data_IF_016355004193
#
_entry.id   IF_016355004193
#
_cell.length_a   1.000
_cell.length_b   1.000
_cell.length_c   1.000
_cell.angle_alpha   90.00
_cell.angle_beta   90.00
_cell.angle_gamma   90.00
#
_symmetry.space_group_name_H-M   'P 1'
#
loop_
_entity.id
_entity.type
_entity.pdbx_description
1 polymer ?
#
# COMPACT_ATOMS: atom_id res chain seq x y z
N UNK A 1 -24.97 -6.55 -2.87
CA UNK A 1 -24.93 -5.66 -3.69
C UNK A 1 -24.15 -6.18 -5.16
N UNK A 2 -24.21 -6.38 -6.64
CA UNK A 2 -23.55 -7.01 -7.25
C UNK A 2 -21.81 -6.50 -7.48
N UNK A 3 -20.85 -7.74 -7.66
CA UNK A 3 -19.53 -7.02 -7.18
C UNK A 3 -19.07 -6.24 -8.61
N UNK A 4 -19.76 -6.55 -10.24
CA UNK A 4 -19.17 -6.12 -10.96
C UNK A 4 -19.74 -4.49 -11.40
N UNK A 5 -20.55 -3.86 -10.58
CA UNK A 5 -21.20 -2.34 -10.32
C UNK A 5 -20.28 -1.86 -9.30
N UNK A 6 -19.48 -2.51 -8.42
CA UNK A 6 -18.39 -2.17 -7.39
C UNK A 6 -16.93 -2.08 -8.11
N UNK A 7 -16.65 -2.89 -9.33
CA UNK A 7 -15.44 -2.96 -10.24
C UNK A 7 -15.97 -1.68 -11.00
N UNK A 8 -16.99 -1.72 -11.57
CA UNK A 8 -16.90 -0.23 -12.65
C UNK A 8 -17.00 0.83 -12.17
N UNK A 9 -17.92 1.03 -10.56
CA UNK A 9 -17.39 2.27 -10.25
C UNK A 9 -16.18 2.55 -9.45
N UNK A 10 -15.49 1.75 -9.36
CA UNK A 10 -13.84 1.79 -8.90
C UNK A 10 -13.08 2.50 -9.91
N UNK A 11 -13.32 1.62 -10.85
CA UNK A 11 -12.90 1.84 -12.80
C UNK A 11 -13.39 3.36 -12.86
N UNK A 12 -14.44 3.94 -12.73
CA UNK A 12 -15.01 5.26 -13.12
C UNK A 12 -14.67 6.26 -12.41
N UNK A 13 -13.94 5.97 -10.81
CA UNK A 13 -13.43 6.91 -10.34
C UNK A 13 -11.97 6.89 -10.52
N UNK A 14 -11.36 5.90 -10.55
CA UNK A 14 -10.03 5.64 -11.27
C UNK A 14 -9.69 6.76 -12.91
N UNK A 15 -10.45 6.29 -13.63
CA UNK A 15 -10.81 7.27 -14.56
C UNK A 15 -10.42 9.02 -14.59
N UNK A 16 -11.63 8.94 -13.76
CA UNK A 16 -12.12 10.51 -13.47
C UNK A 16 -10.97 11.09 -12.65
N UNK A 17 -10.42 10.45 -11.59
CA UNK A 17 -9.20 11.25 -10.74
C UNK A 17 -7.81 10.78 -11.34
N UNK A 18 -7.43 10.38 -12.16
CA UNK A 18 -6.46 9.98 -12.88
C UNK A 18 -5.27 10.54 -12.47
N UNK A 19 -5.66 12.02 -13.15
CA UNK A 19 -4.60 13.25 -13.01
C UNK A 19 -4.24 13.54 -11.94
N UNK A 20 -5.37 13.83 -10.75
CA UNK A 20 -4.88 13.93 -9.52
C UNK A 20 -4.05 12.98 -9.01
N UNK A 21 -4.09 11.83 -8.73
CA UNK A 21 -3.44 10.29 -8.18
C UNK A 21 -1.93 11.12 -8.91
N UNK A 22 -2.03 10.85 -10.10
CA UNK A 22 -0.42 11.19 -10.41
C UNK A 22 0.23 12.10 -10.17
N UNK A 23 -0.53 13.38 -10.21
CA UNK A 23 -0.03 15.16 -9.79
C UNK A 23 0.10 14.92 -8.13
N UNK A 24 -0.38 13.58 -7.15
CA UNK A 24 -0.13 13.28 -5.90
C UNK A 24 0.76 12.20 -5.98
N UNK A 25 1.18 11.45 -6.75
CA UNK A 25 1.88 10.09 -6.73
C UNK A 25 3.19 10.10 -7.51
N UNK A 26 3.23 10.98 -8.12
CA UNK A 26 3.75 11.22 -9.49
C UNK A 26 5.38 11.72 -8.57
N UNK A 27 5.11 12.55 -8.02
CA UNK A 27 6.86 13.38 -7.60
C UNK A 27 7.54 12.54 -6.92
N UNK A 28 6.60 11.66 -5.76
CA UNK A 28 6.91 10.82 -4.90
C UNK A 28 7.54 9.98 -5.10
N UNK A 29 7.05 9.20 -6.28
CA UNK A 29 7.70 7.85 -7.18
C UNK A 29 8.59 8.37 -7.84
N UNK A 30 8.59 9.98 -8.14
CA UNK A 30 9.97 10.23 -9.39
C UNK A 30 11.62 10.38 -8.10
N UNK A 31 11.06 10.81 -6.85
CA UNK A 31 11.75 11.27 -5.76
C UNK A 31 12.42 9.96 -5.70
N UNK A 32 11.55 9.30 -5.19
CA UNK A 32 11.96 7.05 -4.84
C UNK A 32 12.81 6.59 -5.70
N UNK A 33 12.65 6.68 -6.69
CA UNK A 33 13.41 6.12 -7.92
C UNK A 33 14.84 7.34 -8.37
N UNK A 34 14.61 8.26 -8.50
CA UNK A 34 16.11 9.18 -8.30
C UNK A 34 16.78 8.90 -7.03
N UNK A 35 16.40 8.35 -6.02
CA UNK A 35 17.18 8.33 -4.52
C UNK A 35 17.84 6.79 -4.82
N UNK A 36 16.81 5.75 -5.49
CA UNK A 36 17.06 4.58 -5.83
C UNK A 36 18.47 4.68 -6.35
N UNK A 37 18.69 5.57 -7.88
CA UNK A 37 19.03 5.76 -8.77
C UNK A 37 20.40 6.50 -8.54
N UNK A 38 20.41 7.04 -7.24
CA UNK A 38 21.17 8.08 -6.76
C UNK A 38 22.32 6.83 -5.91
N UNK A 39 21.86 6.38 -5.08
CA UNK A 39 22.58 5.14 -4.50
C UNK A 39 22.74 4.18 -5.33
N UNK A 40 22.45 3.87 -6.35
CA UNK A 40 23.34 2.57 -7.60
C UNK A 40 24.34 3.14 -7.84
N UNK A 41 24.51 4.65 -8.28
CA UNK A 41 25.34 5.46 -8.90
C UNK A 41 26.78 5.28 -7.87
N UNK A 42 26.32 5.81 -6.66
CA UNK A 42 27.17 6.10 -6.25
C UNK A 42 27.95 4.83 -4.88
N UNK A 43 27.39 3.85 -5.42
CA UNK A 43 27.99 2.56 -5.03
C UNK A 43 28.34 1.56 -5.99
N UNK A 44 29.35 1.67 -6.80
CA UNK A 44 29.36 0.60 -6.84
C UNK A 44 30.10 -0.69 -6.99
N UNK A 45 28.83 -1.81 -7.03
CA UNK A 45 29.43 -3.54 -7.00
C UNK A 45 28.71 -3.98 -5.83
N UNK A 46 28.44 -3.84 -4.58
CA UNK A 46 27.80 -3.71 -3.41
C UNK A 46 26.50 -3.09 -2.66
N UNK A 47 26.12 -3.24 -3.48
CA UNK A 47 24.61 -2.23 -3.12
C UNK A 47 23.70 -3.78 -2.69
N UNK A 48 23.53 -3.50 -1.44
CA UNK A 48 23.00 -4.65 -0.63
C UNK A 48 21.36 -4.42 -1.22
N UNK A 49 20.39 -5.05 -0.88
CA UNK A 49 19.10 -5.07 -1.42
C UNK A 49 18.36 -4.22 0.02
N UNK A 50 19.15 -4.96 0.80
CA UNK A 50 18.66 -4.13 1.50
C UNK A 50 18.49 -2.65 1.84
N UNK A 51 19.65 -1.98 1.52
CA UNK A 51 19.13 -0.52 0.87
C UNK A 51 18.55 0.20 0.35
N UNK A 52 17.65 -0.75 -0.85
CA UNK A 52 16.68 -0.61 -1.75
C UNK A 52 15.73 -0.55 -0.71
N UNK A 53 15.17 -2.19 0.14
CA UNK A 53 14.47 -1.59 1.29
C UNK A 53 13.72 -0.74 1.48
N UNK A 54 15.35 -0.33 2.30
CA UNK A 54 14.88 0.89 3.17
C UNK A 54 14.49 2.24 2.53
N UNK A 55 15.01 2.24 1.10
CA UNK A 55 14.31 3.68 0.51
C UNK A 55 12.97 3.25 0.35
N UNK A 56 12.44 2.08 0.13
CA UNK A 56 11.06 2.10 -0.28
C UNK A 56 10.35 1.61 0.76
N UNK A 57 10.95 1.43 2.10
CA UNK A 57 10.53 1.71 3.13
C UNK A 57 10.17 2.93 3.44
N UNK A 58 10.91 4.26 3.32
CA UNK A 58 10.69 5.34 3.84
C UNK A 58 10.03 6.10 2.42
N UNK A 59 9.76 6.07 1.15
CA UNK A 59 8.76 6.10 0.26
C UNK A 59 7.29 5.41 0.17
N UNK A 60 7.09 4.43 0.50
CA UNK A 60 6.23 3.87 0.15
C UNK A 60 4.84 3.83 0.98
N UNK A 61 5.62 4.22 2.61
CA UNK A 61 4.50 4.61 3.24
C UNK A 61 3.81 6.24 3.35
N UNK A 62 4.56 6.70 2.56
CA UNK A 62 4.17 8.12 2.32
C UNK A 62 2.66 7.93 0.54
N UNK A 63 3.35 7.88 -0.27
CA UNK A 63 2.45 7.45 -1.49
C UNK A 63 1.40 7.09 -1.38
N UNK A 64 1.83 5.63 -0.58
CA UNK A 64 0.14 4.46 -0.23
C UNK A 64 -0.65 5.51 1.06
N UNK A 65 0.08 6.71 2.27
CA UNK A 65 -1.16 7.26 3.15
C UNK A 65 -1.88 8.19 2.55
N UNK A 66 -1.08 8.89 1.25
CA UNK A 66 -1.60 9.81 0.38
C UNK A 66 -2.99 9.50 -0.35
N UNK A 67 -2.01 8.11 -1.04
CA UNK A 67 -3.46 7.88 -1.91
C UNK A 67 -4.68 7.34 -1.13
N UNK A 68 -4.71 6.49 0.25
CA UNK A 68 -5.65 6.22 0.90
C UNK A 68 -6.41 7.39 1.68
N UNK A 69 -5.86 8.49 1.99
CA UNK A 69 -6.47 9.68 2.83
C UNK A 69 -7.70 10.75 0.90
N UNK A 70 -6.57 10.13 -0.04
CA UNK A 70 -7.23 11.16 -1.07
C UNK A 70 -8.55 10.14 -1.73
N UNK A 71 -8.11 9.20 -1.53
CA UNK A 71 -9.36 8.22 -2.07
C UNK A 71 -10.60 8.55 -0.97
N UNK A 72 -10.69 8.47 0.53
CA UNK A 72 -11.07 8.81 1.59
C UNK A 72 -12.14 9.84 1.11
N UNK A 73 -11.43 11.03 0.84
CA UNK A 73 -11.44 12.61 1.04
C UNK A 73 -12.62 12.84 -0.46
N UNK A 74 -12.04 11.95 -1.55
CA UNK A 74 -12.59 11.97 -2.49
C UNK A 74 -14.10 10.87 -2.50
N UNK A 75 -14.40 10.49 -1.57
CA UNK A 75 -15.69 9.44 -1.75
C UNK A 75 -16.62 9.63 -0.57
N UNK A 76 -15.85 11.04 -0.01
CA UNK A 76 -16.83 11.77 0.67
C UNK A 76 -17.65 12.87 0.07
N UNK A 77 -16.89 12.95 -1.24
CA UNK A 77 -17.22 14.51 -2.22
C UNK A 77 -16.64 15.81 -1.22
N UNK A 78 -15.20 15.87 -0.83
CA UNK A 78 -14.64 16.90 0.21
C UNK A 78 -13.34 16.76 -1.19
N UNK A 79 -13.50 18.37 -1.78
CA UNK A 79 -11.80 18.50 -2.00
C UNK A 79 -10.69 19.39 -1.66
N UNK A 80 -9.74 18.30 -1.02
CA UNK A 80 -8.66 18.30 -0.36
C UNK A 80 -7.67 18.78 -1.12
N UNK A 81 -7.19 19.53 -0.79
CA UNK A 81 -5.83 20.58 -1.68
C UNK A 81 -4.31 18.80 -1.50
N UNK A 82 -4.14 18.62 -2.40
CA UNK A 82 -3.02 17.53 -2.43
C UNK A 82 -1.50 17.81 -0.99
N UNK A 83 -1.63 19.53 -1.16
CA UNK A 83 -0.35 19.52 -0.08
C UNK A 83 -1.10 19.33 1.19
N UNK A 84 -1.97 19.14 2.26
CA UNK A 84 -2.61 18.94 2.73
C UNK A 84 -2.60 17.21 3.10
N UNK A 85 -2.88 16.57 2.00
CA UNK A 85 -3.18 15.33 1.95
C UNK A 85 -1.25 14.76 2.43
N UNK A 86 -0.71 15.57 1.68
CA UNK A 86 0.73 15.14 1.69
C UNK A 86 1.32 15.28 3.00
N UNK A 87 0.63 16.33 3.66
CA UNK A 87 1.29 16.56 4.92
C UNK A 87 0.78 15.99 5.85
N UNK A 88 -0.77 15.10 6.01
CA UNK A 88 -1.84 14.28 6.81
C UNK A 88 -0.67 13.29 6.67
N UNK A 89 -0.09 12.80 5.48
CA UNK A 89 0.40 11.39 4.86
C UNK A 89 1.79 11.52 6.00
N UNK A 90 2.82 12.69 6.07
CA UNK A 90 3.54 12.48 6.58
C UNK A 90 3.46 12.72 7.68
N UNK A 91 2.84 12.76 8.50
CA UNK A 91 2.25 13.15 10.05
C UNK A 91 2.27 11.44 10.40
N UNK A 92 1.71 10.74 9.59
CA UNK A 92 1.18 9.60 9.81
C UNK A 92 2.62 8.60 9.13
N UNK A 93 3.66 9.00 8.38
CA UNK A 93 4.46 8.50 8.04
C UNK A 93 5.48 7.16 9.17
N UNK A 94 5.81 7.93 10.42
CA UNK A 94 6.26 6.91 11.16
C UNK A 94 5.45 5.91 11.61
N UNK A 95 4.52 5.77 11.68
CA UNK A 95 3.35 4.60 12.45
C UNK A 95 3.60 3.72 11.46
N UNK A 96 3.31 4.18 10.01
CA UNK A 96 2.68 3.67 8.61
C UNK A 96 3.80 2.75 8.25
N UNK A 97 5.35 3.08 8.94
CA UNK A 97 6.79 3.01 8.40
C UNK A 97 7.15 1.30 9.33
N UNK A 98 6.36 1.77 10.34
CA UNK A 98 6.68 0.35 11.20
C UNK A 98 5.81 -0.38 10.88
N UNK A 99 4.48 -0.10 10.68
CA UNK A 99 3.61 -1.25 10.03
C UNK A 99 4.01 -2.06 9.17
N UNK A 100 4.53 -1.19 7.91
CA UNK A 100 5.06 -2.19 6.84
C UNK A 100 6.29 -2.99 7.13
N UNK A 101 7.19 -2.41 7.61
CA UNK A 101 8.06 -3.16 8.32
C UNK A 101 7.92 -4.56 8.81
N UNK A 102 6.98 -4.58 9.87
CA UNK A 102 6.21 -5.45 10.68
C UNK A 102 5.71 -6.01 9.69
N UNK A 103 4.55 -5.92 8.75
CA UNK A 103 4.01 -6.50 7.49
C UNK A 103 5.12 -7.20 6.81
N UNK A 104 5.92 -6.77 6.26
CA UNK A 104 7.01 -7.02 5.23
C UNK A 104 7.79 -7.82 6.03
N UNK A 105 8.17 -8.23 7.04
CA UNK A 105 9.20 -8.83 7.73
C UNK A 105 8.26 -10.60 7.70
N UNK A 106 6.74 -9.85 8.49
CA UNK A 106 5.86 -11.29 8.92
C UNK A 106 5.57 -11.98 7.55
N UNK A 107 5.33 -11.43 6.27
CA UNK A 107 5.23 -12.10 5.01
C UNK A 107 6.88 -12.89 4.52
N UNK A 108 7.77 -12.11 4.69
CA UNK A 108 9.07 -12.76 4.40
C UNK A 108 9.30 -14.25 5.29
N UNK A 109 8.59 -13.93 6.77
CA UNK A 109 9.07 -14.70 7.51
C UNK A 109 8.22 -15.99 7.14
N UNK A 110 6.86 -15.56 6.80
CA UNK A 110 5.60 -16.34 6.15
C UNK A 110 6.37 -17.49 4.79
N UNK A 111 6.47 -16.62 4.09
CA UNK A 111 7.07 -17.28 2.89
C UNK A 111 8.80 -17.71 2.78
N UNK A 112 9.30 -17.80 3.95
CA UNK A 112 10.33 -18.73 4.39
C UNK A 112 10.30 -19.95 4.87
N UNK A 113 8.88 -20.03 5.66
CA UNK A 113 8.20 -21.63 5.93
C UNK A 113 7.93 -22.02 5.18
N UNK A 114 7.33 -21.61 4.14
CA UNK A 114 6.54 -22.03 2.85
C UNK A 114 5.56 -21.22 1.93
N UNK A 115 5.61 -20.96 0.47
CA UNK A 115 4.76 -20.41 -0.11
C UNK A 115 3.07 -19.92 -0.09
N UNK A 116 3.03 -21.29 1.07
CA UNK A 116 1.36 -20.71 1.73
C UNK A 116 0.98 -19.66 3.00
N UNK A 117 1.90 -20.15 3.84
CA UNK A 117 1.90 -19.15 4.84
C UNK A 117 2.09 -17.78 4.62
N UNK A 118 3.18 -17.61 3.39
CA UNK A 118 3.12 -16.16 3.33
C UNK A 118 2.34 -15.33 2.48
N UNK A 119 1.51 -16.03 1.72
CA UNK A 119 0.14 -15.92 1.09
C UNK A 119 -0.94 -15.58 1.67
N UNK A 120 -0.95 -16.61 2.98
CA UNK A 120 -2.58 -16.33 3.97
C UNK A 120 -1.71 -14.86 4.81
N UNK A 121 -0.34 -14.59 5.64
CA UNK A 121 -0.33 -13.84 5.60
C UNK A 121 -0.58 -12.52 4.92
N UNK A 122 -0.04 -12.52 4.24
CA UNK A 122 -0.30 -11.45 2.88
C UNK A 122 -1.86 -10.76 2.57
N UNK A 123 -2.65 -11.90 2.60
CA UNK A 123 -3.95 -11.11 2.57
C UNK A 123 -4.66 -11.23 3.92
N UNK A 124 -4.12 -11.72 4.90
CA UNK A 124 -4.78 -11.71 5.97
C UNK A 124 -4.24 -10.26 6.57
N UNK A 125 -3.29 -9.69 6.24
CA UNK A 125 -2.59 -8.07 6.42
C UNK A 125 -3.38 -7.35 5.01
N UNK A 126 -3.87 -7.56 4.22
CA UNK A 126 -4.60 -6.59 2.99
C UNK A 126 -5.05 -5.27 3.35
N UNK A 127 -6.30 -5.56 4.70
CA UNK A 127 -6.43 -4.19 5.33
C UNK A 127 -5.70 -3.57 6.24
N UNK A 128 -4.52 -4.37 6.74
CA UNK A 128 -4.04 -2.73 7.81
C UNK A 128 -3.52 -1.76 7.64
N UNK A 129 -3.07 -1.16 6.48
CA UNK A 129 -2.88 -0.12 6.13
C UNK A 129 -3.81 1.01 5.97
N UNK A 130 -5.44 0.59 5.14
CA UNK A 130 -6.19 1.14 5.33
C UNK A 130 -6.97 0.96 6.97
N UNK A 131 -6.78 0.20 7.83
CA UNK A 131 -6.87 0.31 8.90
C UNK A 131 -6.42 1.69 10.05
N UNK A 132 -4.89 1.52 9.94
CA UNK A 132 -3.99 2.38 10.20
C UNK A 132 -4.33 3.67 9.80
N UNK A 133 -4.78 4.03 8.44
CA UNK A 133 -4.74 5.40 7.76
C UNK A 133 -6.14 5.75 7.95
N UNK A 134 -7.31 5.23 8.20
CA UNK A 134 -8.55 5.73 8.60
C UNK A 134 -8.70 5.49 9.44
N UNK A 135 -8.78 4.36 10.06
CA UNK A 135 -9.45 4.52 11.79
C UNK A 135 -8.14 4.89 12.66
N UNK A 136 -7.01 5.46 12.39
CA UNK A 136 -6.04 6.08 13.18
C UNK A 136 -5.43 4.99 14.01
N UNK A 137 -5.41 3.57 13.71
CA UNK A 137 -5.01 2.62 14.60
C UNK A 137 -3.42 2.75 15.22
N UNK A 138 -3.04 1.99 15.86
CA UNK A 138 -1.74 1.37 16.12
C UNK A 138 -1.59 0.29 15.20
N UNK A 139 -0.12 0.24 14.68
CA UNK A 139 0.45 -1.11 13.77
C UNK A 139 0.18 -2.59 14.11
N UNK A 140 0.05 -2.86 15.54
CA UNK A 140 -0.37 -4.01 16.21
C UNK A 140 -2.11 -4.16 15.95
N UNK A 141 -2.37 -3.16 16.36
CA UNK A 141 -3.74 -3.27 16.91
C UNK A 141 -4.38 -3.13 15.05
N UNK A 142 -4.08 -2.40 14.25
CA UNK A 142 -4.64 -2.66 12.63
C UNK A 142 -4.21 -3.91 12.06
N UNK A 143 -3.20 -4.27 12.22
CA UNK A 143 -2.95 -5.96 11.91
C UNK A 143 -3.61 -6.89 12.53
N UNK A 144 -4.00 -7.07 13.74
CA UNK A 144 -5.14 -7.96 14.41
C UNK A 144 -6.37 -7.95 13.69
N UNK A 145 -7.03 -6.30 14.15
CA UNK A 145 -8.03 -6.12 13.41
C UNK A 145 -7.86 -6.64 12.05
N UNK A 146 -7.18 -6.28 11.40
CA UNK A 146 -7.25 -6.87 9.64
C UNK A 146 -7.43 -8.34 9.94
N UNK A 147 -6.55 -8.80 10.32
CA UNK A 147 -6.74 -10.23 10.60
C UNK A 147 -8.00 -10.96 11.26
N UNK A 148 -9.06 -10.34 11.39
CA UNK A 148 -10.37 -10.67 12.16
C UNK A 148 -11.11 -10.26 11.17
N UNK A 149 -11.22 -8.89 10.29
CA UNK A 149 -11.87 -9.06 9.33
C UNK A 149 -12.35 -9.63 8.06
N UNK A 150 -10.53 -10.35 7.96
CA UNK A 150 -10.43 -11.61 6.44
C UNK A 150 -10.90 -12.99 7.33
N UNK A 151 -11.46 -12.80 8.31
CA UNK A 151 -11.84 -14.21 8.91
C UNK A 151 -12.91 -13.94 8.46
N UNK A 152 -13.22 -15.71 7.60
CA UNK A 152 -14.67 -15.89 7.02
C UNK A 152 -14.95 -15.72 5.47
N UNK A 153 -13.90 -14.34 5.04
CA UNK A 153 -13.83 -14.07 3.80
C UNK A 153 -12.64 -13.97 2.97
N UNK A 154 -11.66 -15.13 3.43
CA UNK A 154 -10.12 -15.41 3.04
C UNK A 154 -10.48 -15.84 1.28
N UNK A 155 -10.99 -16.37 0.97
CA UNK A 155 -11.68 -17.12 -0.31
C UNK A 155 -11.89 -16.42 -1.42
N UNK A 156 -13.06 -15.36 -0.60
CA UNK A 156 -13.27 -13.91 -1.42
C UNK A 156 -12.24 -12.85 -2.01
N UNK A 157 -11.09 -12.62 -0.98
CA UNK A 157 -10.24 -11.73 -1.00
C UNK A 157 -9.29 -12.30 -2.03
N UNK A 158 -8.51 -13.93 -1.49
CA UNK A 158 -7.90 -14.20 -2.13
C UNK A 158 -8.27 -14.30 -3.78
N UNK A 159 -9.68 -14.81 -4.22
CA UNK A 159 -9.84 -15.00 -5.78
C UNK A 159 -9.73 -13.19 -6.06
N UNK A 160 -9.84 -12.22 -5.33
CA UNK A 160 -10.01 -10.86 -5.81
C UNK A 160 -8.77 -10.68 -6.41
N UNK A 161 -7.57 -10.48 -5.30
CA UNK A 161 -6.44 -10.56 -5.10
C UNK A 161 -5.76 -11.53 -6.69
N UNK A 162 -5.90 -12.81 -6.78
CA UNK A 162 -5.30 -13.12 -7.80
C UNK A 162 -6.10 -13.02 -8.84
N UNK A 163 -7.32 -12.63 -9.36
CA UNK A 163 -7.91 -11.73 -10.27
C UNK A 163 -7.44 -10.91 -10.95
N UNK A 164 -6.62 -9.59 -10.09
CA UNK A 164 -5.27 -8.62 -10.29
C UNK A 164 -4.34 -9.10 -11.07
N UNK A 165 -3.93 -10.03 -10.12
CA UNK A 165 -2.21 -10.57 -10.21
C UNK A 165 -2.36 -11.42 -11.65
N UNK A 166 -3.06 -12.06 -11.92
CA UNK A 166 -3.30 -12.92 -12.98
C UNK A 166 -2.75 -12.70 -14.27
N UNK A 167 -3.82 -11.44 -14.68
CA UNK A 167 -3.35 -10.68 -15.58
C UNK A 167 -2.32 -9.97 -15.61
N UNK A 168 -1.82 -9.47 -14.95
CA UNK A 168 -0.33 -8.47 -14.88
C UNK A 168 0.81 -9.50 -15.44
N UNK A 169 0.81 -10.72 -15.02
CA UNK A 169 1.74 -11.76 -14.88
C UNK A 169 1.59 -11.79 -16.58
N UNK A 170 0.65 -11.87 -17.06
CA UNK A 170 0.63 -12.42 -18.58
C UNK A 170 0.81 -11.34 -19.66
N UNK A 171 1.16 -10.47 -18.79
CA UNK A 171 1.32 -8.51 -19.71
C UNK A 171 2.76 -8.52 -19.42
#
# INVERSE_FOLDING_TARGET
MNPLTVIQDSLYFFRRNLGSIMLLCLPVVILEVLAKQALSNAMSADTSPAYELVIGLFFYPIYTAALILFLDARSRGEDVYTRDLLAMALRLWPTFAVLSAMSTLLIMFGLSLFVVPGLWVMIKLAFCEYLLVLRKLTPFMAMRESMLMTTGHFTRILVCVLSVYIPLWLL
#
